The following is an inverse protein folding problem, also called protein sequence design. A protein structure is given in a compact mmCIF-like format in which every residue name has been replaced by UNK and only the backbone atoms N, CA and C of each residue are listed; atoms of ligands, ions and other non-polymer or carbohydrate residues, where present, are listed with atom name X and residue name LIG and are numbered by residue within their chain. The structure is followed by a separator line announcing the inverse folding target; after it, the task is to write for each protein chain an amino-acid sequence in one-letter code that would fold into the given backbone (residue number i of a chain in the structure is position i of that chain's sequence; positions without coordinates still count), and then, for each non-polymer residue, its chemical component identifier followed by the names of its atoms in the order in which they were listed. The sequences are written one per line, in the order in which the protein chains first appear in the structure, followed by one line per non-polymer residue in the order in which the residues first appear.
data_IF_555717648064
#
_entry.id   IF_555717648064
#
_cell.length_a   1.000
_cell.length_b   1.000
_cell.length_c   1.000
_cell.angle_alpha   90.00
_cell.angle_beta   90.00
_cell.angle_gamma   90.00
#
_symmetry.space_group_name_H-M   'P 1'
#
loop_
_entity.id
_entity.type
_entity.pdbx_description
1 polymer ?
#
# COMPACT_ATOMS: atom_id res chain seq x y z
N UNK A 1 17.89 -13.02 -5.82
CA UNK A 1 16.76 -13.10 -4.68
C UNK A 1 15.74 -11.68 -4.48
N UNK A 2 14.70 -12.58 -3.81
CA UNK A 2 14.16 -11.23 -3.36
C UNK A 2 14.20 -11.24 -1.90
N UNK A 3 13.68 -9.81 -1.35
CA UNK A 3 14.11 -9.46 0.10
C UNK A 3 13.01 -10.35 0.71
N UNK A 4 13.09 -10.40 1.93
CA UNK A 4 12.44 -11.61 2.75
C UNK A 4 11.02 -10.98 3.27
N UNK A 5 10.41 -10.17 3.11
CA UNK A 5 8.99 -9.78 3.43
C UNK A 5 8.23 -10.46 2.05
N UNK A 6 8.77 -10.44 0.71
CA UNK A 6 8.11 -11.24 -0.57
C UNK A 6 7.99 -12.88 0.21
N UNK A 7 7.16 -13.05 0.38
CA UNK A 7 6.00 -14.28 1.04
C UNK A 7 5.07 -14.52 0.32
N UNK A 8 4.36 -15.88 0.10
CA UNK A 8 3.18 -16.10 -0.39
C UNK A 8 1.83 -15.51 0.63
N UNK A 9 1.20 -14.58 0.40
CA UNK A 9 0.33 -13.94 1.32
C UNK A 9 0.58 -12.93 1.57
N UNK A 10 1.21 -12.06 0.48
CA UNK A 10 1.88 -10.70 0.81
C UNK A 10 0.90 -9.57 -0.33
N UNK A 11 0.33 -8.55 0.06
CA UNK A 11 -0.21 -7.49 -0.12
C UNK A 11 0.85 -6.80 -0.92
N UNK A 12 0.57 -6.36 -1.94
CA UNK A 12 1.18 -5.37 -2.86
C UNK A 12 0.59 -4.00 -3.32
N UNK A 13 0.87 -2.51 -2.82
CA UNK A 13 0.47 -1.38 -2.97
C UNK A 13 -0.20 -1.71 -4.31
N UNK A 14 -1.60 -1.56 -4.82
CA UNK A 14 -1.98 -1.18 -6.38
C UNK A 14 -1.87 -0.31 -6.51
N UNK A 15 -1.80 1.28 -6.09
CA UNK A 15 -1.12 1.84 -7.00
C UNK A 15 0.68 2.24 -7.55
N UNK A 16 1.35 1.41 -6.68
CA UNK A 16 2.40 1.28 -6.78
C UNK A 16 3.36 -0.20 -6.78
N UNK A 17 2.89 -1.18 -7.04
CA UNK A 17 3.29 -2.41 -6.68
C UNK A 17 4.93 -2.76 -7.36
N UNK A 18 5.94 -2.47 -6.40
CA UNK A 18 7.02 -2.93 -5.93
C UNK A 18 7.94 -3.76 -5.56
N UNK A 19 8.21 -5.15 -6.49
CA UNK A 19 9.35 -5.56 -5.21
C UNK A 19 10.62 -5.26 -5.82
N UNK A 20 11.46 -5.85 -4.55
CA UNK A 20 12.91 -5.56 -4.19
C UNK A 20 14.01 -6.78 -4.11
N UNK A 21 14.87 -6.44 -4.61
CA UNK A 21 16.22 -7.78 -3.70
C UNK A 21 17.36 -7.67 -4.37
N UNK A 22 18.10 -8.73 -4.82
CA UNK A 22 19.33 -8.70 -4.79
C UNK A 22 19.95 -9.41 -6.10
N UNK A 23 20.51 -8.78 -7.66
CA UNK A 23 20.68 -9.71 -7.99
C UNK A 23 22.10 -9.14 -8.74
N UNK A 24 22.50 -10.23 -9.54
CA UNK A 24 24.00 -9.65 -9.91
C UNK A 24 23.62 -8.80 -12.01
N UNK A 25 22.47 -9.23 -12.38
CA UNK A 25 21.98 -8.81 -13.69
C UNK A 25 20.81 -8.78 -13.89
N UNK A 26 20.18 -7.95 -14.89
CA UNK A 26 19.12 -7.56 -15.18
C UNK A 26 17.62 -8.90 -14.63
N UNK A 27 16.90 -8.11 -14.09
CA UNK A 27 15.70 -8.63 -13.24
C UNK A 27 14.40 -8.36 -14.63
N UNK A 28 13.22 -9.26 -14.71
CA UNK A 28 11.64 -8.70 -15.24
C UNK A 28 10.76 -9.58 -13.79
N UNK A 29 9.88 -8.55 -14.29
CA UNK A 29 8.47 -8.77 -13.44
C UNK A 29 7.70 -8.80 -14.33
N UNK A 30 7.15 -9.73 -14.26
CA UNK A 30 5.84 -10.37 -14.93
C UNK A 30 4.56 -10.45 -13.83
N UNK A 31 3.03 -9.96 -14.42
CA UNK A 31 2.04 -10.01 -13.73
C UNK A 31 1.06 -9.79 -15.24
N UNK A 32 -0.24 -10.82 -15.11
CA UNK A 32 -1.30 -10.54 -15.94
C UNK A 32 -0.78 -9.75 -17.33
N UNK A 33 0.25 -10.70 -17.83
CA UNK A 33 0.51 -9.97 -19.19
C UNK A 33 1.37 -8.68 -19.15
N UNK A 34 1.74 -8.11 -18.35
CA UNK A 34 2.46 -6.73 -18.36
C UNK A 34 3.59 -7.43 -17.95
N UNK A 35 4.72 -7.28 -18.42
CA UNK A 35 6.52 -7.42 -18.02
C UNK A 35 7.06 -5.78 -17.83
N UNK A 36 7.81 -5.86 -16.55
CA UNK A 36 8.51 -4.64 -15.95
C UNK A 36 10.04 -5.08 -16.15
N UNK A 37 11.02 -4.85 -17.03
CA UNK A 37 12.51 -4.83 -16.59
C UNK A 37 12.90 -3.89 -15.75
N UNK A 38 13.67 -4.26 -14.86
CA UNK A 38 15.17 -3.47 -13.74
C UNK A 38 16.56 -4.14 -13.90
N UNK A 39 17.11 -2.91 -13.22
CA UNK A 39 18.39 -3.51 -13.45
C UNK A 39 18.92 -3.19 -11.70
N UNK A 40 20.00 -3.85 -11.48
CA UNK A 40 20.86 -3.82 -10.03
C UNK A 40 21.47 -2.41 -10.07
N UNK A 41 21.45 -1.58 -9.25
CA UNK A 41 21.98 0.01 -9.05
C UNK A 41 23.37 -0.03 -8.95
N UNK A 42 24.02 0.39 -10.18
CA UNK A 42 25.35 -0.25 -9.87
C UNK A 42 26.50 0.00 -8.41
N UNK A 43 27.02 -0.96 -8.27
CA UNK A 43 27.93 -1.11 -7.13
C UNK A 43 27.40 -1.58 -5.98
N UNK A 44 25.77 -2.13 -5.92
CA UNK A 44 25.03 -2.02 -4.95
C UNK A 44 24.52 -3.75 -5.35
N UNK A 45 24.94 -4.13 -6.56
CA UNK A 45 23.76 -5.44 -6.54
C UNK A 45 22.25 -5.76 -6.27
N UNK A 46 21.92 -4.92 -6.17
CA UNK A 46 20.57 -4.24 -5.53
C UNK A 46 19.05 -3.93 -6.70
N UNK A 47 18.02 -4.12 -6.79
CA UNK A 47 17.16 -3.96 -7.63
C UNK A 47 15.74 -3.70 -6.82
N UNK A 48 15.16 -2.89 -7.62
CA UNK A 48 13.78 -2.34 -7.68
C UNK A 48 12.54 -2.08 -8.32
N UNK A 49 11.68 -2.80 -8.64
CA UNK A 49 11.33 -2.89 -9.57
C UNK A 49 9.77 -3.03 -9.56
N UNK A 50 8.97 -1.92 -10.17
CA UNK A 50 7.44 -1.61 -9.87
C UNK A 50 6.95 -1.90 -11.29
N UNK A 51 5.67 -2.70 -10.78
CA UNK A 51 4.26 -2.82 -11.94
C UNK A 51 3.72 -1.45 -12.35
N UNK A 52 3.40 -1.18 -13.01
CA UNK A 52 2.08 -0.78 -13.33
C UNK A 52 1.00 -0.22 -12.01
N UNK A 53 0.63 0.62 -12.21
CA UNK A 53 -1.08 0.94 -11.27
C UNK A 53 -1.19 -0.85 -11.53
N UNK A 54 -2.06 -1.44 -10.64
CA UNK A 54 -3.03 -2.32 -10.62
C UNK A 54 -4.22 -2.10 -10.29
N UNK A 55 -4.96 -2.74 -10.26
CA UNK A 55 -6.62 -2.82 -9.93
C UNK A 55 -6.81 -3.74 -8.90
N UNK A 56 -7.30 -2.98 -7.66
CA UNK A 56 -7.18 -3.77 -6.64
C UNK A 56 -8.14 -5.41 -6.65
N UNK A 57 -7.13 -6.52 -6.12
CA UNK A 57 -7.89 -7.74 -6.85
C UNK A 57 -8.46 -8.30 -5.36
N UNK A 58 -9.40 -9.14 -5.77
CA UNK A 58 -10.64 -9.73 -4.49
C UNK A 58 -10.07 -11.36 -4.51
N UNK A 59 -9.08 -11.76 -5.70
CA UNK A 59 -8.53 -13.14 -5.74
C UNK A 59 -7.28 -13.03 -5.55
N UNK A 60 -6.64 -14.10 -5.27
CA UNK A 60 -5.30 -14.56 -5.48
C UNK A 60 -4.45 -14.32 -6.60
N UNK A 61 -3.80 -13.66 -6.50
CA UNK A 61 -2.97 -13.55 -7.63
C UNK A 61 -1.29 -13.99 -7.74
N UNK A 62 -0.87 -14.32 -8.98
CA UNK A 62 0.49 -15.17 -9.43
C UNK A 62 1.15 -13.95 -9.98
N UNK A 63 2.52 -13.22 -9.09
CA UNK A 63 3.64 -12.53 -9.88
C UNK A 63 4.76 -13.26 -9.96
N UNK A 64 5.50 -13.33 -11.17
CA UNK A 64 6.62 -14.13 -11.32
C UNK A 64 7.74 -12.80 -11.39
N UNK A 65 8.73 -13.15 -10.67
CA UNK A 65 10.01 -12.45 -11.14
C UNK A 65 11.15 -13.81 -11.38
N UNK A 66 11.70 -13.00 -13.31
CA UNK A 66 12.57 -13.69 -13.32
C UNK A 66 14.17 -13.31 -13.36
N UNK A 67 14.74 -14.16 -13.28
CA UNK A 67 15.97 -13.77 -13.60
C UNK A 67 17.01 -14.43 -14.51
N UNK A 68 18.15 -13.94 -14.34
CA UNK A 68 18.85 -14.65 -15.33
C UNK A 68 19.78 -16.22 -15.07
N UNK A 69 19.55 -16.66 -13.97
CA UNK A 69 19.62 -17.76 -13.68
C UNK A 69 18.50 -19.04 -12.65
N UNK A 70 17.76 -17.80 -12.31
CA UNK A 70 16.42 -18.56 -11.31
C UNK A 70 15.55 -17.32 -11.23
N UNK A 71 14.19 -18.48 -11.49
CA UNK A 71 13.39 -17.62 -11.37
C UNK A 71 12.16 -17.68 -10.25
N UNK A 72 11.73 -16.69 -9.82
CA UNK A 72 10.57 -16.70 -8.35
C UNK A 72 9.15 -16.61 -8.67
N UNK A 73 8.47 -17.49 -8.19
CA UNK A 73 7.17 -17.34 -8.34
C UNK A 73 6.50 -17.00 -7.33
N UNK A 74 6.29 -15.42 -6.56
CA UNK A 74 5.46 -15.07 -5.78
C UNK A 74 3.83 -15.67 -6.02
N UNK A 75 3.31 -17.35 -5.05
CA UNK A 75 1.57 -17.32 -5.77
C UNK A 75 0.96 -16.57 -3.93
N UNK A 76 -0.12 -16.23 -3.84
CA UNK A 76 -1.53 -15.71 -3.17
C UNK A 76 -0.68 -13.94 -3.29
N UNK A 77 -0.42 -13.70 -4.05
CA UNK A 77 -0.43 -12.16 -4.03
C UNK A 77 -1.71 -11.16 -4.49
N UNK A 78 -1.79 -10.14 -3.17
CA UNK A 78 -3.43 -9.51 -3.39
C UNK A 78 -2.51 -7.76 -3.70
N UNK A 79 -3.36 -6.57 -4.49
CA UNK A 79 -3.05 -5.74 -4.98
C UNK A 79 -4.28 -5.29 -4.34
N UNK A 80 -3.60 -3.95 -3.24
CA UNK A 80 -4.20 -3.41 -2.37
C UNK A 80 -3.79 -2.60 -1.37
N UNK A 81 -4.59 -1.90 -0.19
CA UNK A 81 -4.34 -1.11 0.74
C UNK A 81 -4.10 -1.97 1.73
N UNK A 82 -2.91 -1.88 2.55
CA UNK A 82 -2.97 -2.84 4.01
C UNK A 82 -3.49 -1.33 4.96
N UNK A 83 -4.49 -1.27 5.33
CA UNK A 83 -4.70 -0.58 6.61
C UNK A 83 -4.59 -0.72 8.07
N UNK A 84 -3.67 -0.01 8.75
CA UNK A 84 -3.33 -0.81 10.14
C UNK A 84 -4.36 0.41 11.13
N UNK A 85 -5.23 -0.63 12.13
CA UNK A 85 -5.91 0.03 12.60
C UNK A 85 -5.79 0.40 14.25
N UNK A 86 -5.05 0.68 14.39
CA UNK A 86 -4.38 0.70 15.66
C UNK A 86 -5.42 2.31 16.86
N UNK A 87 -5.56 1.95 17.78
CA UNK A 87 -6.54 2.49 18.93
C UNK A 87 -6.54 2.11 20.38
N UNK A 88 -6.65 2.62 21.26
CA UNK A 88 -7.12 2.34 22.69
C UNK A 88 -8.85 1.62 22.51
N UNK A 89 -8.79 0.57 23.24
CA UNK A 89 -9.95 0.30 23.70
C UNK A 89 -11.62 0.12 22.84
N UNK A 90 -11.68 1.40 22.04
CA UNK A 90 -12.90 1.93 21.47
C UNK A 90 -13.35 1.46 20.19
N UNK A 91 -12.17 0.47 19.78
CA UNK A 91 -11.97 0.13 18.08
C UNK A 91 -12.97 -1.05 18.10
N UNK A 92 -13.07 -2.48 18.61
CA UNK A 92 -13.95 -3.27 18.67
C UNK A 92 -15.43 -2.83 17.74
N UNK A 93 -15.47 -2.23 16.94
CA UNK A 93 -16.80 -2.64 16.15
C UNK A 93 -16.83 -3.83 15.02
N UNK A 94 -17.86 -4.39 15.50
CA UNK A 94 -18.11 -5.73 14.30
C UNK A 94 -18.78 -5.16 13.26
N UNK A 95 -18.00 -5.41 12.08
CA UNK A 95 -18.91 -5.17 10.86
C UNK A 95 -19.64 -5.73 10.62
N UNK A 96 -20.34 -6.63 11.87
CA UNK A 96 -21.28 -7.47 11.11
C UNK A 96 -22.28 -7.45 12.35
N UNK A 97 -22.62 -6.19 13.18
CA UNK A 97 -23.32 -6.10 13.96
C UNK A 97 -24.86 -5.39 13.13
N UNK A 98 -25.58 -5.71 12.61
CA UNK A 98 -26.86 -5.25 12.05
C UNK A 98 -27.47 -4.09 13.12
N UNK A 99 -27.14 -3.09 12.58
CA UNK A 99 -27.78 -1.89 13.85
C UNK A 99 -26.89 -0.89 13.56
N UNK A 100 -25.47 -0.56 12.84
CA UNK A 100 -24.55 0.29 12.84
C UNK A 100 -25.28 1.77 11.51
N UNK A 101 -26.20 2.77 11.95
CA UNK A 101 -26.60 3.51 11.57
C UNK A 101 -25.99 3.73 10.57
N UNK A 102 -26.61 4.30 8.97
CA UNK A 102 -26.42 4.94 7.72
C UNK A 102 -25.17 5.99 8.36
N UNK A 103 -25.23 6.90 9.18
CA UNK A 103 -24.54 8.09 9.73
C UNK A 103 -23.05 7.47 10.33
N UNK A 104 -22.93 6.18 11.09
CA UNK A 104 -21.70 6.19 11.62
C UNK A 104 -20.78 5.38 10.02
N UNK A 105 -21.21 4.93 9.64
CA UNK A 105 -20.67 4.40 8.27
C UNK A 105 -19.94 5.27 7.24
N UNK A 106 -20.98 6.48 6.92
CA UNK A 106 -20.85 7.82 6.37
C UNK A 106 -19.16 8.64 7.10
N UNK A 107 -19.42 8.24 8.81
CA UNK A 107 -18.65 8.89 8.93
C UNK A 107 -17.08 8.61 8.81
N UNK A 108 -17.06 7.37 9.39
CA UNK A 108 -15.76 6.39 8.50
C UNK A 108 -15.39 6.85 7.22
N UNK A 109 -16.08 7.14 6.06
CA UNK A 109 -15.53 7.08 5.29
C UNK A 109 -15.37 8.42 5.13
N UNK A 110 -15.97 8.94 5.69
CA UNK A 110 -15.66 10.61 5.29
C UNK A 110 -14.43 11.13 6.21
N UNK A 111 -14.05 10.06 7.45
CA UNK A 111 -12.65 10.20 8.11
C UNK A 111 -11.15 10.06 7.19
N UNK A 112 -11.84 8.73 6.67
CA UNK A 112 -10.62 8.19 5.52
C UNK A 112 -10.41 9.32 4.31
N UNK A 113 -11.63 9.70 3.92
CA UNK A 113 -11.61 10.07 2.73
C UNK A 113 -10.88 11.59 3.17
N UNK A 114 -10.86 12.30 3.79
CA UNK A 114 -10.48 13.60 4.21
C UNK A 114 -8.97 13.39 4.86
N UNK A 115 -8.84 12.25 5.50
CA UNK A 115 -7.47 11.95 5.66
C UNK A 115 -6.08 12.03 4.52
N UNK A 116 -6.80 11.32 3.47
CA UNK A 116 -6.45 10.98 2.04
C UNK A 116 -6.21 12.24 1.39
N UNK A 117 -7.58 13.44 1.36
CA UNK A 117 -7.31 14.69 0.78
C UNK A 117 -6.43 15.68 1.87
N UNK A 118 -5.96 15.50 2.38
CA UNK A 118 -5.10 16.20 3.15
C UNK A 118 -4.06 15.85 3.20
N UNK A 119 -3.97 14.56 2.72
CA UNK A 119 -2.22 14.02 2.22
C UNK A 119 -1.60 14.65 1.09
N UNK A 120 -2.74 14.85 0.36
CA UNK A 120 -2.89 14.89 -0.73
C UNK A 120 -2.25 16.52 -0.82
N UNK A 121 -2.76 17.27 -0.59
CA UNK A 121 -2.81 18.43 -0.41
C UNK A 121 -1.69 19.58 -0.05
N UNK A 122 -0.47 18.37 1.11
CA UNK A 122 0.59 19.23 1.20
C UNK A 122 0.46 20.50 2.16
N UNK A 123 -0.47 20.91 2.75
CA UNK A 123 -1.09 22.30 3.29
C UNK A 123 -0.09 21.95 4.75
N UNK A 124 0.43 22.74 5.34
CA UNK A 124 1.46 23.08 6.58
C UNK A 124 0.50 23.34 7.90
N UNK A 125 -0.98 23.74 7.43
CA UNK A 125 -2.24 24.04 9.07
C UNK A 125 -2.41 23.02 9.51
N UNK A 126 -2.34 22.00 9.26
CA UNK A 126 -2.54 20.67 9.75
C UNK A 126 -1.83 19.43 10.07
N UNK A 127 -1.47 19.88 11.39
CA UNK A 127 -0.29 18.73 12.22
C UNK A 127 -1.55 17.89 12.88
N UNK A 128 -0.70 16.53 13.01
CA UNK A 128 -0.97 15.63 13.95
C UNK A 128 -0.82 15.77 15.02
N UNK A 129 -1.89 15.78 16.20
CA UNK A 129 -1.64 15.89 17.31
C UNK A 129 -1.71 14.83 18.31
N UNK A 130 -1.10 13.91 19.19
CA UNK A 130 -1.47 12.88 19.71
C UNK A 130 -2.01 11.71 18.67
N UNK A 131 -2.02 12.10 17.91
CA UNK A 131 -2.43 10.83 16.79
C UNK A 131 -4.07 11.20 16.27
N UNK A 132 -4.50 11.86 16.46
CA UNK A 132 -5.97 12.74 15.78
C UNK A 132 -5.22 14.01 14.87
N UNK A 133 -6.15 14.05 14.01
CA UNK A 133 -6.13 15.37 12.91
C UNK A 133 -6.91 16.49 13.42
N UNK A 134 -6.03 17.57 14.26
CA UNK A 134 -6.81 18.85 14.60
C UNK A 134 -6.65 20.07 13.54
N UNK A 135 -7.68 19.89 12.91
CA UNK A 135 -7.96 21.43 12.19
C UNK A 135 -7.70 22.37 13.18
N UNK A 136 -6.92 23.78 13.10
CA UNK A 136 -6.72 24.68 13.75
C UNK A 136 -6.98 25.77 12.78
N UNK A 137 -8.24 26.04 13.17
CA UNK A 137 -8.77 27.66 12.13
C UNK A 137 -8.83 28.72 13.27
N UNK A 138 -6.97 28.99 12.59
CA UNK A 138 -6.39 30.67 13.26
C UNK A 138 -7.63 31.75 12.60
N UNK A 139 -8.94 31.81 13.68
CA UNK A 139 -9.69 32.71 13.14
C UNK A 139 -9.20 34.48 13.37
N UNK A 140 -8.29 35.11 12.33
CA UNK A 140 -7.94 36.48 12.90
C UNK A 140 -9.12 37.18 12.09
N UNK A 141 -9.53 37.60 13.78
CA UNK A 141 -10.26 39.21 14.15
C UNK A 141 -9.06 39.88 13.49
N UNK A 142 -9.91 40.87 12.45
CA UNK A 142 -9.47 41.92 12.31
C UNK A 142 -10.05 43.08 13.30
#
# INVERSE_FOLDING_TARGET
RLDKVFTPGVVLQHDKPCVSGSANTGVVVVHGGTAVAGQPGPGECRFTVCLPPQPPTSDPQTVLVLGARRNKTLVNVWFGDVFYCFGQSNMRHPLADQGASPFDQQKFLFKARLAQLLRDLGDPLIRLHNGEAVLWVETRTQ
#
